data_IF_947113208412
#
_entry.id   IF_947113208412
#
_cell.length_a   1.000
_cell.length_b   1.000
_cell.length_c   1.000
_cell.angle_alpha   90.00
_cell.angle_beta   90.00
_cell.angle_gamma   90.00
#
_symmetry.space_group_name_H-M   'P 1'
#
loop_
_entity.id
_entity.type
_entity.pdbx_description
1 polymer ?
#
# COMPACT_ATOMS: atom_id res chain seq x y z
N UNK A 1 -6.26 -21.30 7.71
CA UNK A 1 -5.79 -20.71 7.98
C UNK A 1 -5.74 -19.30 7.32
N UNK A 2 -5.74 -18.36 7.43
CA UNK A 2 -5.06 -17.37 6.06
C UNK A 2 -3.52 -17.08 6.35
N UNK A 3 -3.23 -17.12 4.98
CA UNK A 3 -1.78 -16.62 4.92
C UNK A 3 -1.46 -15.71 5.33
N UNK A 4 -0.30 -15.82 5.92
CA UNK A 4 0.81 -14.51 6.50
C UNK A 4 0.73 -13.29 5.28
N UNK A 5 0.30 -12.32 5.60
CA UNK A 5 0.61 -11.03 4.33
C UNK A 5 2.08 -10.09 5.01
N UNK A 6 2.99 -10.18 4.95
CA UNK A 6 4.19 -9.35 4.41
C UNK A 6 4.12 -7.44 4.23
N UNK A 7 3.99 -6.73 4.86
CA UNK A 7 4.22 -5.14 4.11
C UNK A 7 5.62 -5.16 4.13
N UNK A 8 5.89 -4.07 3.28
CA UNK A 8 7.56 -3.56 3.38
C UNK A 8 7.41 -2.07 2.93
N UNK A 9 8.12 -0.98 3.51
CA UNK A 9 8.32 -0.42 3.30
C UNK A 9 8.09 1.17 4.38
N UNK A 10 7.99 2.48 4.09
CA UNK A 10 8.23 3.32 5.15
C UNK A 10 7.01 3.24 6.10
N UNK A 11 6.89 3.82 7.51
CA UNK A 11 6.17 4.15 8.25
C UNK A 11 6.49 5.54 9.02
N UNK A 12 5.34 5.90 8.64
CA UNK A 12 5.70 7.71 8.59
C UNK A 12 4.89 8.65 10.04
N UNK A 13 4.97 9.31 10.72
CA UNK A 13 4.59 10.13 11.16
C UNK A 13 4.33 11.55 10.63
N UNK A 14 2.85 11.64 10.69
CA UNK A 14 2.14 13.24 9.76
C UNK A 14 2.04 13.66 11.14
N UNK A 15 2.32 15.02 10.89
CA UNK A 15 2.17 16.25 11.96
C UNK A 15 1.25 17.04 11.18
N UNK A 16 0.17 16.58 11.71
CA UNK A 16 -1.04 17.43 11.49
C UNK A 16 -1.38 19.12 11.95
N UNK A 17 -1.12 20.11 11.64
CA UNK A 17 -1.94 21.23 12.91
C UNK A 17 -3.39 20.98 13.47
N UNK A 18 -2.77 21.39 14.77
CA UNK A 18 -4.37 21.60 16.29
C UNK A 18 -4.19 22.87 16.51
N UNK A 19 -4.75 23.84 16.02
CA UNK A 19 -4.69 24.65 16.58
C UNK A 19 -3.28 25.57 15.93
N UNK A 20 -3.64 27.10 16.71
CA UNK A 20 -2.34 27.68 16.31
C UNK A 20 -0.81 27.35 16.51
N UNK A 21 -0.75 26.18 17.62
CA UNK A 21 0.61 25.81 18.26
C UNK A 21 0.87 24.52 18.88
N UNK A 22 0.34 23.67 18.14
CA UNK A 22 0.00 22.54 18.25
C UNK A 22 0.24 21.44 16.90
N UNK A 23 0.35 20.38 17.03
CA UNK A 23 0.42 19.45 15.71
C UNK A 23 -0.08 18.52 16.67
N UNK A 24 -1.19 17.64 15.81
CA UNK A 24 -1.24 16.20 16.00
C UNK A 24 -0.37 15.37 15.80
N UNK A 25 -0.02 14.31 16.32
CA UNK A 25 1.07 13.45 15.53
C UNK A 25 -0.03 12.01 15.32
N UNK A 26 -0.01 11.74 14.00
CA UNK A 26 -0.56 10.65 13.51
C UNK A 26 -0.02 9.47 12.83
N UNK A 27 -0.20 8.40 12.99
CA UNK A 27 0.34 7.44 12.09
C UNK A 27 0.03 7.79 10.58
N UNK A 28 0.73 7.26 9.79
CA UNK A 28 0.93 7.55 8.64
C UNK A 28 1.76 6.19 7.78
N UNK A 29 2.23 6.59 6.35
CA UNK A 29 2.75 5.67 5.34
C UNK A 29 2.20 4.56 4.68
N UNK A 30 2.16 4.43 3.42
CA UNK A 30 1.01 3.50 2.41
C UNK A 30 1.10 2.43 3.16
N UNK A 31 2.42 1.76 2.97
CA UNK A 31 2.45 0.54 3.53
C UNK A 31 2.36 0.40 4.47
N UNK A 32 2.27 1.06 5.98
CA UNK A 32 2.32 1.02 7.16
C UNK A 32 0.41 1.62 7.39
N UNK A 33 -0.38 1.35 6.61
CA UNK A 33 -1.40 1.63 6.35
C UNK A 33 -2.19 0.50 5.78
N UNK A 34 -1.53 0.21 4.82
CA UNK A 34 -1.84 -1.61 4.27
C UNK A 34 -2.11 -2.71 5.48
N UNK A 35 -0.85 -2.59 6.00
CA UNK A 35 -0.55 -3.57 7.29
C UNK A 35 -1.68 -3.60 8.46
N UNK A 36 -2.43 -2.71 8.79
CA UNK A 36 -3.15 -1.80 9.54
C UNK A 36 -4.35 -2.44 9.27
N UNK A 37 -4.66 -1.76 7.43
CA UNK A 37 -6.04 -2.09 7.00
C UNK A 37 -6.18 -4.08 7.10
N UNK A 38 -5.07 -4.86 6.30
CA UNK A 38 -4.90 -6.31 6.71
C UNK A 38 -5.08 -6.82 7.92
N UNK A 39 -5.14 -6.26 8.89
CA UNK A 39 -4.78 -6.83 10.48
C UNK A 39 -6.34 -6.86 10.65
N UNK A 40 -6.59 -5.59 11.01
CA UNK A 40 -8.55 -4.71 10.82
C UNK A 40 -9.41 -5.95 10.34
N UNK A 41 -9.07 -6.22 8.82
CA UNK A 41 -10.04 -7.02 8.31
C UNK A 41 -9.51 -9.13 8.96
N UNK A 42 -9.03 -9.50 9.77
CA UNK A 42 -8.91 -10.17 10.44
C UNK A 42 -7.93 -11.59 10.06
N UNK A 43 -7.18 -10.65 9.01
CA UNK A 43 -5.86 -11.68 8.51
C UNK A 43 -4.37 -11.45 9.59
N UNK A 44 -3.42 -12.53 9.36
CA UNK A 44 -2.55 -12.15 9.97
C UNK A 44 -0.97 -11.40 9.21
N UNK A 45 -1.21 -9.76 9.79
CA UNK A 45 -0.18 -8.85 9.00
C UNK A 45 1.10 -8.89 9.75
N UNK A 46 1.98 -8.64 8.58
CA UNK A 46 3.35 -8.28 9.28
C UNK A 46 3.95 -6.82 8.70
N UNK A 47 5.03 -6.25 9.44
CA UNK A 47 5.12 -5.04 9.19
C UNK A 47 6.66 -5.28 8.61
N UNK A 48 7.70 -5.23 8.14
CA UNK A 48 9.44 -5.26 7.42
C UNK A 48 9.61 -4.02 6.94
N UNK A 49 10.78 -3.51 7.93
CA UNK A 49 10.84 -1.56 7.50
C UNK A 49 11.61 -1.52 8.96
N UNK A 50 12.10 -0.33 8.66
CA UNK A 50 13.16 0.66 9.84
C UNK A 50 12.59 1.92 10.23
N UNK A 51 12.26 2.63 11.33
CA UNK A 51 12.00 3.73 12.22
C UNK A 51 12.89 4.15 13.13
N UNK A 52 13.37 5.41 13.32
CA UNK A 52 14.22 5.77 14.33
C UNK A 52 14.02 5.09 15.17
N UNK A 53 15.32 5.30 16.28
CA UNK A 53 15.43 4.97 17.63
C UNK A 53 14.87 6.00 18.02
N UNK A 54 13.79 6.92 18.46
CA UNK A 54 13.53 8.09 18.59
C UNK A 54 12.14 8.11 19.04
N UNK A 55 11.39 9.22 19.50
CA UNK A 55 9.96 8.89 20.11
C UNK A 55 8.98 8.75 19.22
N UNK A 56 9.08 9.27 17.76
CA UNK A 56 8.24 9.19 17.04
C UNK A 56 8.21 7.45 15.81
N UNK A 57 9.56 6.98 16.29
CA UNK A 57 9.34 5.50 15.92
C UNK A 57 9.08 4.68 16.87
N UNK A 58 9.04 4.69 18.21
CA UNK A 58 8.52 4.60 19.06
C UNK A 58 7.32 4.44 18.98
N UNK A 59 6.40 5.37 19.19
CA UNK A 59 4.87 5.10 18.36
C UNK A 59 4.03 4.82 17.49
N UNK A 60 5.00 4.52 16.26
CA UNK A 60 4.66 3.74 14.78
C UNK A 60 5.24 2.73 15.85
N UNK A 61 5.88 1.94 16.18
CA UNK A 61 5.58 0.50 16.66
C UNK A 61 4.51 0.26 17.59
N UNK A 62 4.19 0.94 18.58
CA UNK A 62 3.35 0.75 19.56
C UNK A 62 2.42 1.03 18.79
N UNK A 63 1.53 1.61 18.13
CA UNK A 63 0.50 1.86 16.98
C UNK A 63 0.47 0.67 16.45
N UNK A 64 1.35 0.05 15.39
CA UNK A 64 0.95 -0.96 14.97
C UNK A 64 0.82 -2.23 15.36
N UNK A 65 1.38 -2.30 16.49
CA UNK A 65 1.26 -3.67 17.23
C UNK A 65 -0.03 -3.50 18.30
N UNK A 66 -0.50 -2.04 18.68
CA UNK A 66 -1.85 -2.08 19.17
C UNK A 66 -3.15 -2.40 18.59
N UNK A 67 -2.38 -2.58 16.79
CA UNK A 67 -3.50 -2.74 15.96
C UNK A 67 -3.36 -4.08 15.14
N UNK A 68 -2.95 -5.32 15.99
CA UNK A 68 -2.49 -6.78 15.94
C UNK A 68 -1.25 -6.83 14.72
N UNK A 69 -0.97 -5.58 14.03
CA UNK A 69 0.43 -6.09 13.38
C UNK A 69 1.76 -6.71 13.77
N UNK A 70 2.11 -8.20 13.83
CA UNK A 70 3.56 -8.32 13.78
C UNK A 70 4.96 -7.44 13.21
N UNK A 71 5.40 -6.63 14.09
CA UNK A 71 6.45 -5.61 14.17
C UNK A 71 7.35 -6.39 14.55
N UNK A 72 7.87 -8.04 14.78
CA UNK A 72 9.42 -8.46 14.84
C UNK A 72 10.16 -8.22 13.72
N UNK A 73 10.04 -7.71 12.45
CA UNK A 73 11.13 -7.22 11.41
C UNK A 73 10.77 -5.55 11.68
N UNK A 74 10.28 -4.76 12.24
CA UNK A 74 10.36 -3.66 12.14
C UNK A 74 11.27 -3.16 13.56
N UNK A 75 12.55 -2.90 12.78
CA UNK A 75 14.06 -2.58 13.18
C UNK A 75 13.84 -0.92 13.47
N UNK A 76 14.07 -0.54 15.23
CA UNK A 76 14.34 0.61 15.62
C UNK A 76 16.29 0.89 14.73
N UNK A 77 16.37 1.40 14.24
CA UNK A 77 17.31 2.27 13.70
C UNK A 77 17.97 3.55 14.73
N UNK A 78 19.17 3.23 15.10
CA UNK A 78 20.32 4.16 15.95
C UNK A 78 20.56 5.07 15.11
N UNK A 79 20.82 5.23 14.04
CA UNK A 79 21.38 6.43 13.55
C UNK A 79 20.46 7.22 12.57
N UNK A 80 19.41 6.77 12.13
CA UNK A 80 18.58 7.29 11.37
C UNK A 80 17.17 7.59 11.73
N UNK A 81 16.66 9.34 11.69
CA UNK A 81 15.43 9.41 12.25
C UNK A 81 14.28 9.01 11.48
N UNK A 82 13.46 9.17 12.35
CA UNK A 82 11.62 8.04 11.53
C UNK A 82 11.13 9.75 10.90
N UNK A 83 10.78 8.64 9.42
CA UNK A 83 10.57 9.31 8.43
C UNK A 83 8.82 10.50 9.29
N UNK A 84 9.16 11.67 8.53
CA UNK A 84 8.40 12.37 9.23
C UNK A 84 7.58 13.53 8.06
N UNK A 85 6.64 13.48 8.18
CA UNK A 85 5.62 14.47 7.11
C UNK A 85 5.06 15.97 7.76
N UNK A 86 5.21 17.09 7.68
CA UNK A 86 4.38 18.20 8.39
C UNK A 86 3.96 18.78 7.72
N UNK A 87 2.45 18.65 7.93
CA UNK A 87 1.02 18.91 7.05
C UNK A 87 1.41 20.28 7.35
N UNK A 88 1.16 21.21 6.35
CA UNK A 88 0.61 22.98 6.14
C UNK A 88 -0.42 22.83 5.60
N UNK A 89 -1.36 24.22 6.43
CA UNK A 89 -2.75 24.89 6.23
C UNK A 89 -2.79 25.79 5.64
N UNK A 90 -3.12 26.11 4.38
CA UNK A 90 -2.91 27.51 3.79
C UNK A 90 -4.06 27.34 3.29
N UNK A 91 -5.29 29.08 3.79
CA UNK A 91 -6.94 28.90 2.88
C UNK A 91 -7.62 27.68 3.54
N UNK A 92 -6.93 26.45 3.64
CA UNK A 92 -8.16 25.15 3.48
C UNK A 92 -6.96 24.27 2.66
N UNK A 93 -6.36 24.64 1.83
CA UNK A 93 -5.47 23.95 1.04
C UNK A 93 -4.30 23.23 1.68
N UNK A 94 -3.85 22.03 1.65
CA UNK A 94 -2.64 21.05 2.24
C UNK A 94 -1.55 21.45 1.45
N UNK A 95 -0.35 21.52 1.77
CA UNK A 95 0.99 21.31 1.60
C UNK A 95 1.31 20.32 2.65
N UNK A 96 2.60 19.61 2.48
CA UNK A 96 3.29 18.96 2.52
C UNK A 96 5.01 19.13 2.70
N UNK A 97 5.15 18.91 3.81
CA UNK A 97 6.63 18.87 3.82
C UNK A 97 7.38 17.52 4.17
N UNK A 98 8.00 16.86 3.53
CA UNK A 98 8.84 15.37 3.85
C UNK A 98 9.78 15.66 4.28
N UNK A 99 10.25 15.52 5.50
CA UNK A 99 11.48 14.98 6.64
C UNK A 99 11.79 13.32 5.79
N UNK A 100 12.27 13.35 4.97
CA UNK A 100 12.37 11.83 4.71
C UNK A 100 13.97 11.62 3.96
N UNK A 101 14.89 12.22 4.45
CA UNK A 101 16.03 12.70 3.65
C UNK A 101 17.21 13.14 4.34
N UNK A 102 18.12 12.30 5.31
CA UNK A 102 17.92 11.06 5.33
C UNK A 102 17.09 10.11 6.17
N UNK A 103 16.15 9.32 6.24
CA UNK A 103 15.32 8.54 6.82
C UNK A 103 15.21 7.34 6.95
N UNK A 104 15.15 6.62 8.64
CA UNK A 104 15.29 4.90 8.59
C UNK A 104 15.06 4.05 7.25
N UNK A 105 13.47 4.61 7.21
CA UNK A 105 12.97 3.77 6.21
C UNK A 105 13.81 3.44 4.78
N UNK A 106 14.28 4.13 4.55
CA UNK A 106 16.01 4.26 3.55
C UNK A 106 17.24 3.27 3.84
N UNK A 107 16.78 3.00 4.66
CA UNK A 107 17.63 1.85 5.46
C UNK A 107 17.86 0.44 5.53
N UNK A 108 16.69 0.04 5.56
CA UNK A 108 16.56 -1.25 5.52
C UNK A 108 17.53 -2.39 4.83
N UNK A 109 18.00 -2.96 5.73
CA UNK A 109 19.15 -4.06 4.98
C UNK A 109 18.40 -5.68 4.68
N UNK A 110 18.93 -6.20 3.89
CA UNK A 110 18.61 -7.69 3.67
C UNK A 110 18.95 -8.95 4.27
N UNK A 111 19.28 -8.18 5.70
CA UNK A 111 19.71 -9.30 7.21
C UNK A 111 18.36 -8.59 8.14
N UNK A 112 17.54 -7.74 7.67
CA UNK A 112 16.17 -7.36 8.45
C UNK A 112 15.12 -8.50 7.75
N UNK A 113 15.19 -8.74 6.97
CA UNK A 113 14.30 -9.37 6.13
C UNK A 113 13.90 -11.01 6.68
N UNK A 114 12.94 -11.30 6.89
CA UNK A 114 12.10 -12.81 7.45
C UNK A 114 12.61 -13.66 6.20
N UNK A 115 12.60 -15.00 7.29
CA UNK A 115 11.81 -16.03 5.92
C UNK A 115 10.49 -16.38 5.79
N UNK A 116 10.72 -16.19 4.21
CA UNK A 116 9.25 -16.48 4.10
C UNK A 116 8.72 -17.71 3.44
N UNK A 117 7.55 -17.83 3.83
CA UNK A 117 6.81 -19.33 3.39
C UNK A 117 6.37 -19.47 2.29
N UNK A 118 5.76 -20.74 1.81
CA UNK A 118 5.03 -20.75 0.99
C UNK A 118 3.28 -20.45 0.96
N UNK A 119 3.13 -20.02 -0.13
CA UNK A 119 1.34 -19.31 0.09
C UNK A 119 1.76 -18.02 0.52
N UNK A 120 2.82 -17.36 1.51
CA UNK A 120 2.72 -16.30 2.07
C UNK A 120 2.55 -14.70 0.72
N UNK A 121 2.15 -13.71 1.21
CA UNK A 121 2.11 -12.35 0.51
C UNK A 121 3.26 -11.77 0.86
N UNK A 122 3.85 -10.80 -0.21
CA UNK A 122 4.35 -9.94 0.45
C UNK A 122 4.06 -8.64 -0.63
N UNK A 123 3.55 -7.41 -0.11
CA UNK A 123 3.22 -6.22 -0.57
C UNK A 123 4.38 -4.92 -0.19
N UNK A 124 4.37 -4.18 -1.22
CA UNK A 124 5.20 -2.91 -1.00
C UNK A 124 4.63 -1.71 -2.10
N UNK A 125 4.91 -0.78 -2.01
CA UNK A 125 4.95 0.72 -2.75
C UNK A 125 6.32 1.61 -3.33
N UNK A 126 6.40 2.11 -4.32
CA UNK A 126 7.47 2.49 -4.82
C UNK A 126 8.73 3.19 -3.92
N UNK A 127 7.62 3.76 -2.91
CA UNK A 127 8.66 4.57 -1.90
C UNK A 127 9.71 3.96 -1.09
N UNK A 128 9.83 2.34 -1.43
CA UNK A 128 11.20 1.49 -0.75
C UNK A 128 11.84 1.08 -1.59
N UNK A 129 12.03 1.89 -2.59
CA UNK A 129 12.93 1.54 -4.02
C UNK A 129 13.57 2.54 -4.30
N UNK A 130 13.48 3.92 -3.38
CA UNK A 130 13.92 5.29 -4.06
C UNK A 130 15.39 5.24 -3.61
N UNK A 131 16.12 4.71 -2.56
CA UNK A 131 17.41 4.96 -2.06
C UNK A 131 17.99 3.03 -2.13
N UNK A 132 19.08 3.13 -1.91
CA UNK A 132 19.97 2.44 -1.27
C UNK A 132 20.12 2.70 -0.20
N UNK A 133 20.01 1.50 0.66
CA UNK A 133 20.47 -0.27 0.81
C UNK A 133 18.95 -0.80 0.46
N UNK A 134 17.70 0.23 1.27
CA UNK A 134 16.49 0.01 0.67
C UNK A 134 15.68 -1.06 -0.40
N UNK A 135 16.22 0.00 -1.32
CA UNK A 135 15.81 -0.69 -2.82
C UNK A 135 16.28 -1.91 -2.90
N UNK A 136 17.45 -2.16 -2.94
CA UNK A 136 18.37 -3.45 -2.57
C UNK A 136 17.41 -4.59 -1.79
N UNK A 137 17.47 -4.09 -0.87
CA UNK A 137 16.57 -5.10 0.08
C UNK A 137 14.97 -5.57 -0.10
N UNK A 138 14.39 -4.35 -0.82
CA UNK A 138 12.59 -4.73 -0.94
C UNK A 138 12.93 -5.76 -2.18
N UNK A 139 14.20 -5.58 -3.52
CA UNK A 139 14.10 -6.66 -4.72
C UNK A 139 14.41 -7.92 -4.23
N UNK A 140 15.57 -8.38 -2.92
CA UNK A 140 15.91 -9.49 -2.40
C UNK A 140 14.60 -10.01 -1.46
N UNK A 141 13.84 -9.27 -0.96
CA UNK A 141 12.65 -9.52 -0.15
C UNK A 141 11.65 -10.10 -1.32
N UNK A 142 11.03 -9.46 -2.51
CA UNK A 142 10.65 -10.29 -3.70
C UNK A 142 10.91 -11.09 -4.23
N UNK A 143 12.59 -11.45 -4.45
CA UNK A 143 13.11 -12.30 -4.17
C UNK A 143 13.32 -13.63 -3.58
N UNK A 144 13.18 -13.50 -2.38
CA UNK A 144 13.36 -14.62 -1.35
C UNK A 144 11.73 -15.11 -1.43
N UNK A 145 10.59 -14.34 -1.61
CA UNK A 145 8.88 -14.78 -1.14
C UNK A 145 8.76 -15.40 -2.74
N UNK A 146 9.08 -15.57 -3.64
CA UNK A 146 8.60 -15.61 -5.12
C UNK A 146 9.50 -16.89 -5.06
N UNK A 147 11.07 -17.26 -4.37
CA UNK A 147 11.52 -18.86 -4.29
C UNK A 147 11.08 -19.39 -3.13
N UNK A 148 10.34 -19.17 -2.03
CA UNK A 148 9.54 -19.73 -0.93
C UNK A 148 8.50 -19.82 -2.05
N UNK A 149 8.05 -19.65 -3.08
CA UNK A 149 6.54 -20.20 -3.47
C UNK A 149 5.18 -19.19 -3.11
N UNK A 150 5.56 -17.85 -2.42
CA UNK A 150 5.03 -16.81 -2.20
C UNK A 150 4.14 -16.09 -3.20
N UNK A 151 3.78 -15.17 -3.16
CA UNK A 151 2.82 -14.06 -4.01
C UNK A 151 3.43 -12.61 -3.72
N UNK A 152 3.82 -11.83 -4.83
CA UNK A 152 4.35 -10.19 -4.55
C UNK A 152 3.23 -9.69 -5.44
N UNK A 153 2.82 -8.72 -4.72
CA UNK A 153 1.59 -7.58 -4.35
C UNK A 153 2.09 -6.25 -4.50
N UNK A 154 1.97 -5.37 -5.90
CA UNK A 154 2.53 -4.18 -5.74
C UNK A 154 1.58 -2.99 -6.39
N UNK A 155 1.52 -1.75 -5.47
CA UNK A 155 0.87 -0.51 -5.69
C UNK A 155 1.87 0.49 -6.19
N UNK A 156 2.58 1.07 -7.33
CA UNK A 156 3.48 2.03 -7.26
C UNK A 156 3.26 2.93 -6.35
N UNK A 157 1.88 3.45 -6.16
CA UNK A 157 1.73 4.76 -5.06
C UNK A 157 2.47 5.86 -5.27
N UNK A 158 3.24 6.20 -6.49
CA UNK A 158 4.17 7.28 -7.04
C UNK A 158 4.07 8.66 -6.03
N UNK A 159 5.23 8.70 -5.74
CA UNK A 159 5.79 9.99 -5.02
C UNK A 159 6.83 10.60 -6.08
N UNK A 160 6.67 11.55 -7.63
CA UNK A 160 7.65 11.79 -8.37
C UNK A 160 8.61 12.79 -7.97
N UNK A 161 7.75 13.74 -6.97
CA UNK A 161 8.97 14.61 -5.90
C UNK A 161 10.24 13.68 -5.04
N UNK A 162 10.20 12.84 -4.69
CA UNK A 162 11.01 12.22 -4.38
C UNK A 162 12.05 11.44 -4.71
N UNK A 163 11.68 11.10 -6.05
CA UNK A 163 13.20 10.96 -7.06
C UNK A 163 13.72 11.89 -7.55
N UNK A 164 14.94 11.33 -7.52
CA UNK A 164 16.35 12.71 -8.53
C UNK A 164 15.69 12.50 -9.81
N UNK A 165 15.20 11.39 -10.28
CA UNK A 165 14.60 11.86 -11.77
C UNK A 165 13.30 10.62 -11.93
N UNK A 166 12.91 11.22 -12.76
CA UNK A 166 11.73 10.56 -13.36
C UNK A 166 12.01 8.98 -14.29
N UNK A 167 12.58 8.86 -15.27
CA UNK A 167 13.42 8.01 -16.07
C UNK A 167 13.58 7.13 -14.91
N UNK A 168 14.78 6.83 -14.38
CA UNK A 168 15.02 6.44 -13.34
C UNK A 168 13.76 5.56 -12.46
N UNK A 169 12.66 6.91 -11.80
CA UNK A 169 11.62 5.75 -10.92
C UNK A 169 10.97 4.99 -12.45
N UNK A 170 10.33 5.36 -13.40
CA UNK A 170 9.96 4.84 -13.95
C UNK A 170 10.82 3.16 -13.99
N UNK A 171 11.95 2.72 -14.53
CA UNK A 171 12.90 2.34 -14.68
C UNK A 171 12.79 1.22 -13.74
N UNK A 172 13.01 1.43 -12.15
CA UNK A 172 13.05 0.69 -11.01
C UNK A 172 11.47 0.66 -10.62
N UNK A 173 10.77 1.19 -11.19
CA UNK A 173 8.87 0.80 -11.25
C UNK A 173 8.44 -0.25 -11.93
N UNK A 174 8.73 0.09 -13.07
CA UNK A 174 8.43 -1.26 -14.02
C UNK A 174 9.33 -2.64 -13.95
N UNK A 175 10.76 -2.62 -13.06
CA UNK A 175 11.48 -3.61 -12.81
C UNK A 175 10.33 -4.11 -11.80
N UNK A 176 9.61 -3.38 -10.76
CA UNK A 176 9.03 -4.52 -9.75
C UNK A 176 7.45 -4.93 -9.81
N UNK A 177 6.98 -3.76 -11.18
CA UNK A 177 6.12 -4.18 -12.41
C UNK A 177 6.11 -5.55 -13.01
N UNK A 178 7.33 -5.46 -13.06
CA UNK A 178 7.69 -7.26 -14.22
C UNK A 178 7.76 -8.21 -13.22
N UNK A 179 7.96 -8.68 -12.06
CA UNK A 179 7.96 -9.21 -11.01
C UNK A 179 6.28 -9.62 -10.14
N UNK A 180 6.10 -8.50 -9.82
CA UNK A 180 4.64 -8.77 -9.23
C UNK A 180 3.53 -9.72 -9.81
N UNK A 181 2.90 -10.49 -8.81
CA UNK A 181 1.91 -11.59 -9.09
C UNK A 181 0.47 -10.39 -9.78
N UNK A 182 0.32 -9.55 -8.42
CA UNK A 182 -0.48 -8.57 -8.61
C UNK A 182 -0.43 -6.76 -8.69
N UNK A 183 -0.80 -5.98 -9.48
CA UNK A 183 -0.93 -5.09 -9.66
C UNK A 183 -2.13 -4.19 -9.21
N UNK A 184 -1.85 -2.92 -8.89
CA UNK A 184 -2.45 -2.10 -8.69
C UNK A 184 -2.18 -0.89 -8.87
N UNK A 185 -2.86 0.04 -9.82
CA UNK A 185 -2.52 1.53 -10.23
C UNK A 185 -3.75 2.42 -9.97
N UNK A 186 -3.35 3.91 -9.90
CA UNK A 186 -4.38 4.79 -10.28
C UNK A 186 -4.28 4.86 -11.83
N UNK A 187 -5.36 5.96 -12.35
CA UNK A 187 -5.29 6.28 -13.80
C UNK A 187 -4.14 6.85 -14.42
N UNK A 188 -4.06 8.15 -13.37
CA UNK A 188 -2.69 8.66 -13.45
C UNK A 188 -1.26 7.82 -13.35
N UNK A 189 -1.14 7.20 -12.27
CA UNK A 189 -0.02 5.75 -12.25
C UNK A 189 0.33 5.53 -13.84
N UNK A 190 -0.56 4.47 -14.03
CA UNK A 190 -1.16 3.87 -15.34
C UNK A 190 -0.61 4.29 -16.37
N UNK A 191 -1.13 5.58 -16.73
CA UNK A 191 -0.77 6.70 -18.17
C UNK A 191 0.35 7.10 -18.00
N UNK A 192 0.93 7.30 -16.79
CA UNK A 192 2.65 7.77 -16.30
C UNK A 192 3.53 6.77 -16.76
N UNK A 193 3.63 5.82 -16.33
CA UNK A 193 4.20 4.23 -16.18
C UNK A 193 4.41 3.93 -18.01
N UNK A 194 3.00 3.75 -18.95
CA UNK A 194 2.81 3.55 -19.96
C UNK A 194 3.05 4.78 -20.85
N UNK A 195 3.34 5.86 -20.54
CA UNK A 195 3.62 6.71 -21.49
C UNK A 195 2.73 6.73 -22.54
N UNK A 196 1.18 6.66 -22.05
CA UNK A 196 -0.15 6.82 -23.13
C UNK A 196 -1.01 7.97 -22.24
N UNK A 197 -2.04 8.38 -23.31
CA UNK A 197 -2.77 9.58 -23.32
C UNK A 197 -4.32 9.15 -22.65
N UNK A 198 -4.67 8.18 -22.62
CA UNK A 198 -5.78 7.40 -22.08
C UNK A 198 -5.73 6.04 -21.35
N UNK A 199 -6.51 6.15 -20.37
CA UNK A 199 -6.48 5.09 -19.40
C UNK A 199 -6.64 3.93 -20.32
N UNK A 200 -7.54 3.99 -21.52
CA UNK A 200 -7.77 2.83 -22.48
C UNK A 200 -6.24 2.03 -22.81
N UNK A 201 -5.62 3.39 -23.27
CA UNK A 201 -4.34 2.84 -24.18
C UNK A 201 -3.60 2.13 -23.25
N UNK A 202 -3.27 2.78 -22.21
CA UNK A 202 -2.87 2.30 -20.80
C UNK A 202 -2.81 0.96 -20.74
N UNK A 203 -3.62 0.41 -20.00
CA UNK A 203 -4.69 -0.68 -19.93
C UNK A 203 -4.35 -1.61 -20.95
N UNK A 204 -4.54 -1.52 -21.91
CA UNK A 204 -4.25 -2.58 -23.18
C UNK A 204 -2.83 -2.38 -23.13
N UNK A 205 -1.90 -1.62 -23.09
CA UNK A 205 -0.57 -1.85 -23.04
C UNK A 205 0.27 -2.79 -22.36
N UNK A 206 -0.51 -2.17 -20.19
CA UNK A 206 0.03 -3.02 -19.94
C UNK A 206 -0.35 -4.23 -19.42
N UNK A 207 -1.71 -4.45 -19.93
CA UNK A 207 -2.18 -6.44 -20.04
C UNK A 207 -1.50 -6.96 -21.79
N UNK A 208 -1.33 -5.77 -22.70
CA UNK A 208 -0.50 -6.54 -23.17
C UNK A 208 1.05 -7.36 -23.00
N UNK A 209 1.72 -6.35 -22.31
CA UNK A 209 2.73 -6.67 -21.80
C UNK A 209 3.26 -7.82 -20.41
N UNK A 210 1.57 -8.08 -19.89
CA UNK A 210 1.95 -8.79 -18.40
C UNK A 210 0.43 -9.57 -18.38
N UNK A 211 0.14 -10.14 -19.47
CA UNK A 211 -1.23 -11.01 -19.51
C UNK A 211 -1.63 -11.93 -18.15
N UNK A 212 -0.36 -12.90 -17.94
CA UNK A 212 -0.69 -13.62 -16.50
C UNK A 212 -0.89 -12.89 -15.74
N UNK A 213 -0.77 -11.76 -15.46
CA UNK A 213 -0.89 -10.89 -14.09
C UNK A 213 -2.62 -10.09 -13.57
N UNK A 214 -2.52 -10.21 -12.03
CA UNK A 214 -3.86 -9.52 -11.55
C UNK A 214 -3.56 -8.15 -11.72
N UNK A 215 -3.96 -7.53 -13.32
CA UNK A 215 -3.97 -6.10 -13.22
C UNK A 215 -4.92 -4.85 -12.59
N UNK A 216 -5.25 -4.02 -11.60
CA UNK A 216 -6.49 -3.71 -11.13
C UNK A 216 -6.10 -2.03 -11.39
N UNK A 217 -6.98 -1.14 -12.05
CA UNK A 217 -7.11 0.05 -12.24
C UNK A 217 -7.94 0.73 -11.20
N UNK A 218 -7.73 1.74 -9.62
CA UNK A 218 -9.07 2.18 -9.05
C UNK A 218 -9.54 3.19 -9.80
N UNK A 219 -11.21 3.42 -10.20
CA UNK A 219 -11.42 4.47 -10.65
C UNK A 219 -11.92 5.65 -9.88
N UNK A 220 -11.75 5.56 -8.79
CA UNK A 220 -12.76 6.44 -7.46
C UNK A 220 -13.99 5.99 -7.38
N UNK A 221 -15.07 6.46 -7.21
CA UNK A 221 -16.56 6.18 -7.26
C UNK A 221 -17.15 5.17 -8.03
N UNK A 222 -16.35 4.93 -8.88
CA UNK A 222 -16.82 4.20 -10.31
C UNK A 222 -16.47 3.13 -9.99
N UNK A 223 -15.17 2.70 -8.94
CA UNK A 223 -14.76 1.19 -8.73
C UNK A 223 -13.43 1.12 -8.96
N UNK A 224 -13.11 -0.45 -9.92
CA UNK A 224 -12.27 -0.71 -9.89
C UNK A 224 -12.52 -1.76 -11.64
N UNK A 225 -11.17 -1.02 -12.38
CA UNK A 225 -11.27 -1.94 -13.86
C UNK A 225 -10.50 -2.63 -13.46
N UNK A 226 -10.28 -4.25 -13.59
CA UNK A 226 -8.91 -5.08 -13.99
C UNK A 226 -9.04 -6.33 -15.05
N UNK A 227 -8.14 -6.77 -15.19
CA UNK A 227 -7.73 -7.76 -16.38
C UNK A 227 -7.12 -9.13 -15.58
N UNK A 228 -7.68 -10.23 -16.03
CA UNK A 228 -7.04 -11.35 -14.99
C UNK A 228 -7.43 -12.49 -15.93
N UNK A 229 -6.46 -13.42 -16.27
CA UNK A 229 -6.82 -14.67 -17.57
C UNK A 229 -7.48 -14.45 -18.47
N UNK A 230 -6.89 -13.57 -19.22
CA UNK A 230 -7.75 -12.69 -20.51
C UNK A 230 -9.00 -11.92 -20.50
N UNK A 231 -9.89 -12.10 -19.35
CA UNK A 231 -10.74 -11.79 -18.82
C UNK A 231 -10.43 -10.19 -18.43
N UNK A 232 -11.31 -9.02 -19.15
CA UNK A 232 -11.72 -7.46 -18.55
C UNK A 232 -12.94 -7.09 -17.87
N UNK A 233 -12.85 -6.60 -16.56
CA UNK A 233 -14.14 -6.34 -16.32
C UNK A 233 -14.24 -5.32 -15.09
N UNK A 234 -14.91 -4.68 -15.37
CA UNK A 234 -15.13 -3.52 -13.87
C UNK A 234 -16.86 -3.88 -13.09
N UNK A 235 -15.51 -3.91 -11.55
CA UNK A 235 -16.45 -3.74 -10.21
C UNK A 235 -16.99 -2.75 -9.81
N UNK A 236 -17.90 -2.47 -10.02
CA UNK A 236 -18.64 -0.83 -9.59
C UNK A 236 -18.35 -0.38 -8.03
N UNK A 237 -17.61 0.64 -7.74
CA UNK A 237 -18.02 0.68 -6.18
C UNK A 237 -19.32 1.19 -6.05
N UNK A 238 -19.40 1.27 -4.96
CA UNK A 238 -20.75 1.66 -3.86
C UNK A 238 -20.08 3.01 -3.26
N UNK A 239 -20.60 4.20 -3.82
CA UNK A 239 -20.27 5.38 -4.09
C UNK A 239 -20.97 6.18 -2.06
N UNK A 240 -19.94 6.49 -1.76
CA UNK A 240 -20.18 7.57 -0.31
C UNK A 240 -19.62 8.73 -0.58
N UNK A 241 -20.38 9.96 0.46
CA UNK A 241 -20.38 10.79 0.58
C UNK A 241 -18.90 11.25 1.27
N UNK A 242 -17.16 11.74 0.33
CA UNK A 242 -16.47 11.65 0.98
C UNK A 242 -16.39 12.57 2.49
N UNK A 243 -15.56 12.37 3.51
CA UNK A 243 -14.92 13.80 3.87
C UNK A 243 -13.63 13.94 4.23
N UNK A 244 -12.86 12.96 4.05
CA UNK A 244 -11.15 12.86 3.73
C UNK A 244 -10.84 11.46 2.56
N UNK A 245 -10.64 11.88 1.43
CA UNK A 245 -9.89 10.83 0.56
C UNK A 245 -8.49 9.78 0.96
N UNK A 246 -7.72 10.75 2.08
CA UNK A 246 -6.10 10.31 2.33
C UNK A 246 -6.57 8.73 2.45
N UNK A 247 -5.75 7.83 2.23
CA UNK A 247 -5.45 6.29 2.26
C UNK A 247 -6.38 5.41 1.37
N UNK A 248 -7.75 5.96 1.21
CA UNK A 248 -8.60 5.42 0.29
C UNK A 248 -7.87 4.20 -0.36
N UNK A 249 -6.99 4.58 -1.26
CA UNK A 249 -5.83 3.57 -2.27
C UNK A 249 -5.39 2.31 -1.35
N UNK A 250 -4.66 3.18 0.11
CA UNK A 250 -4.37 2.01 1.07
C UNK A 250 -5.26 1.00 1.24
N UNK A 251 -6.38 1.55 2.00
CA UNK A 251 -7.81 1.02 2.59
C UNK A 251 -8.15 -0.23 1.39
N UNK A 252 -8.43 0.49 0.26
CA UNK A 252 -8.54 -0.85 -1.27
C UNK A 252 -7.46 -2.00 -1.25
N UNK A 253 -6.27 -1.44 -1.02
CA UNK A 253 -5.27 -2.80 -0.88
C UNK A 253 -4.70 -3.59 0.05
N UNK A 254 -5.46 -3.03 1.15
CA UNK A 254 -5.54 -4.07 2.37
C UNK A 254 -6.95 -4.86 2.10
N UNK A 255 -7.94 -4.35 1.47
CA UNK A 255 -8.92 -4.85 1.62
C UNK A 255 -9.20 -6.49 0.09
N UNK A 256 -8.33 -6.00 -0.77
CA UNK A 256 -7.96 -6.98 -1.72
C UNK A 256 -6.78 -8.14 -1.08
N UNK A 257 -5.94 -7.53 -1.10
CA UNK A 257 -4.65 -8.62 0.12
C UNK A 257 -5.77 -9.79 0.92
N UNK A 258 -6.24 -8.80 1.96
CA UNK A 258 -7.26 -9.46 2.84
C UNK A 258 -8.32 -11.23 2.56
N UNK A 259 -8.60 -10.29 0.85
CA UNK A 259 -9.56 -11.02 0.26
C UNK A 259 -8.48 -12.37 -0.53
N UNK A 260 -8.05 -11.82 -0.95
CA UNK A 260 -6.79 -12.97 -2.05
C UNK A 260 -6.03 -13.48 -0.97
N UNK A 261 -5.74 -13.82 0.55
CA UNK A 261 -5.36 -14.41 1.38
C UNK A 261 -6.49 -15.39 2.09
N UNK A 262 -7.48 -15.08 2.15
CA UNK A 262 -8.38 -15.88 2.38
C UNK A 262 -9.52 -16.60 1.70
N UNK A 263 -8.85 -16.43 0.69
CA UNK A 263 -9.49 -17.06 -0.99
C UNK A 263 -8.89 -17.84 -1.58
N UNK A 264 -7.93 -19.57 -1.30
CA UNK A 264 -7.40 -20.09 -1.88
C UNK A 264 -7.44 -19.94 -3.53
N UNK A 265 -8.41 -20.11 -3.52
CA UNK A 265 -9.01 -20.03 -5.27
C UNK A 265 -9.56 -19.25 -5.71
N UNK A 266 -8.59 -17.61 -5.27
CA UNK A 266 -9.31 -16.37 -5.75
C UNK A 266 -9.03 -16.27 -7.20
N UNK A 267 -8.48 -16.95 -8.07
CA UNK A 267 -8.38 -16.91 -9.48
C UNK A 267 -9.53 -17.19 -10.14
N UNK A 268 -10.35 -17.68 -9.66
CA UNK A 268 -11.99 -17.76 -10.64
C UNK A 268 -12.82 -16.58 -10.62
N UNK A 269 -13.30 -16.18 -11.03
CA UNK A 269 -13.91 -15.06 -11.77
C UNK A 269 -14.42 -14.81 -10.41
N UNK A 270 -15.60 -15.27 -10.47
CA UNK A 270 -16.51 -15.11 -9.41
C UNK A 270 -16.24 -14.97 -8.08
N UNK A 271 -15.17 -15.46 -7.61
CA UNK A 271 -14.43 -14.74 -6.42
C UNK A 271 -13.34 -14.08 -6.30
N UNK A 272 -12.80 -13.66 -7.36
CA UNK A 272 -12.07 -12.46 -7.80
C UNK A 272 -12.86 -11.39 -7.89
N UNK A 273 -13.99 -11.49 -8.83
CA UNK A 273 -15.43 -10.62 -8.53
C UNK A 273 -15.32 -9.89 -6.73
N UNK A 274 -15.52 -10.88 -6.20
CA UNK A 274 -15.93 -10.91 -4.67
C UNK A 274 -14.66 -9.82 -3.44
N UNK A 275 -13.70 -10.66 -3.77
CA UNK A 275 -12.62 -9.39 -3.65
C UNK A 275 -12.38 -8.09 -3.91
N UNK A 276 -12.84 -8.09 -5.26
CA UNK A 276 -12.93 -6.73 -5.61
C UNK A 276 -13.71 -5.86 -5.35
N UNK A 277 -14.59 -6.54 -5.17
CA UNK A 277 -15.77 -6.01 -4.15
C UNK A 277 -15.51 -5.54 -3.03
N UNK A 278 -14.71 -6.05 -2.27
CA UNK A 278 -14.38 -6.09 -0.70
C UNK A 278 -13.32 -5.37 -0.52
N UNK A 279 -12.26 -5.01 -2.03
CA UNK A 279 -11.79 -3.93 -1.79
C UNK A 279 -11.85 -2.71 -2.10
N UNK A 280 -13.21 -2.48 -3.23
CA UNK A 280 -14.13 -0.94 -3.08
C UNK A 280 -14.71 -0.64 -1.91
N UNK A 281 -15.52 -1.82 -1.40
CA UNK A 281 -15.85 -1.00 0.30
C UNK A 281 -15.00 -0.37 0.98
N UNK A 282 -13.71 -1.36 0.99
CA UNK A 282 -13.10 -0.69 2.13
C UNK A 282 -12.25 0.53 1.51
N UNK A 283 -11.88 1.20 0.65
CA UNK A 283 -11.64 2.22 -0.08
C UNK A 283 -12.64 3.16 0.44
N UNK A 284 -13.98 2.51 -0.16
CA UNK A 284 -15.12 3.83 0.31
C UNK A 284 -15.46 4.21 1.58
N UNK A 285 -15.49 2.81 2.72
CA UNK A 285 -15.52 3.33 4.02
C UNK A 285 -14.30 4.16 4.62
N UNK A 286 -12.90 4.20 4.24
CA UNK A 286 -12.13 4.64 4.56
C UNK A 286 -11.96 6.37 4.54
N UNK A 287 -13.20 6.90 3.06
CA UNK A 287 -13.29 7.90 2.97
C UNK A 287 -14.15 8.82 3.59
N UNK A 288 -15.12 8.17 4.41
CA UNK A 288 -16.09 8.65 5.55
C UNK A 288 -15.13 9.41 6.87
N UNK A 289 -14.11 9.36 7.08
CA UNK A 289 -13.82 9.87 8.26
C UNK A 289 -12.44 10.42 7.86
N UNK A 290 -11.76 11.54 9.01
CA UNK A 290 -10.43 12.20 8.57
C UNK A 290 -8.98 11.29 8.75
N UNK A 291 -8.31 11.21 8.23
CA UNK A 291 -7.20 10.54 8.19
C UNK A 291 -6.97 9.21 7.46
N UNK A 292 -5.83 9.06 6.72
CA UNK A 292 -5.62 7.53 6.57
C UNK A 292 -5.67 6.54 7.53
N UNK A 293 -4.81 6.00 8.31
CA UNK A 293 -4.79 4.93 9.40
C UNK A 293 -6.03 4.68 10.19
N UNK A 294 -6.43 6.18 10.87
CA UNK A 294 -7.56 6.03 11.75
C UNK A 294 -9.30 5.62 10.80
N UNK A 295 -9.17 6.33 9.79
CA UNK A 295 -10.34 5.86 8.67
C UNK A 295 -10.54 4.52 8.18
N UNK A 296 -9.15 3.80 8.27
CA UNK A 296 -9.12 2.21 7.69
C UNK A 296 -10.68 1.38 8.41
N UNK A 297 -11.22 1.06 7.67
CA UNK A 297 -12.47 -0.04 8.00
C UNK A 297 -11.87 -1.52 8.81
N UNK A 298 -12.96 -1.54 9.59
CA UNK A 298 -12.71 -2.83 10.44
C UNK A 298 -13.56 -4.01 9.97
N UNK A 299 -13.36 -5.33 10.05
CA UNK A 299 -14.39 -6.58 9.56
C UNK A 299 -15.70 -6.35 9.86
N UNK A 300 -16.23 -5.72 10.87
CA UNK A 300 -18.07 -5.54 11.06
C UNK A 300 -17.95 -4.48 10.18
N UNK A 301 -17.50 -3.38 10.39
CA UNK A 301 -17.91 -2.30 9.49
C UNK A 301 -18.35 -2.96 7.79
N UNK A 302 -17.21 -3.08 7.32
CA UNK A 302 -16.88 -4.08 6.14
C UNK A 302 -18.17 -5.05 5.69
N UNK A 303 -18.81 -5.87 6.77
CA UNK A 303 -19.43 -7.11 6.44
C UNK A 303 -21.06 -6.43 6.91
N UNK A 304 -21.26 -4.99 7.25
CA UNK A 304 -22.53 -4.52 7.54
C UNK A 304 -22.41 -3.62 6.45
N UNK A 305 -21.84 -2.95 5.82
CA UNK A 305 -21.67 -2.12 4.43
C UNK A 305 -21.57 -2.99 2.99
N UNK A 306 -21.76 -4.19 3.32
CA UNK A 306 -21.38 -5.24 2.17
C UNK A 306 -22.99 -5.92 1.89
N UNK A 307 -23.59 -5.88 3.24
CA UNK A 307 -24.80 -6.64 3.16
C UNK A 307 -26.42 -5.65 3.34
N UNK A 308 -25.85 -4.30 2.86
CA UNK A 308 -26.72 -3.38 2.72
C UNK A 308 -26.22 -2.83 1.03
#
# INVERSE_FOLDING_TARGET
MSQKIWVTGDAVVDLIPDGENHYLRCAGGAPANVAVGVARLGCQSAFIGRVGNDPLGQFMQETLNAENVDITHMILDPQHRTSTVVVGLDNGERSFTFMVNPSADQFLQTTDLPPFQAGEWLHCCSIAMINNPSCEATFEAIRRIKVAGGFFSFDPNLRESLWANLDEMKTVVMEAVALADVLKFSEEELTLLTNTDSLEKAFERITTLYPEKLIIVTLGKEGALYHFAGKKDVVVGKALKPVDTTGAGDAFVGGLLAGLAQHPNWQKDDVLQQVIRQANACGALATTAKGAMSALPNKAQLTEFLAN
#
